data_IF_460462366437
#
_entry.id   IF_460462366437
#
_cell.length_a   1.000
_cell.length_b   1.000
_cell.length_c   1.000
_cell.angle_alpha   90.00
_cell.angle_beta   90.00
_cell.angle_gamma   90.00
#
_symmetry.space_group_name_H-M   'P 1'
#
loop_
_entity.id
_entity.type
_entity.pdbx_description
1 polymer ?
#
# COMPACT_ATOMS: atom_id res chain seq x y z
N UNK A 1 -21.62 -55.20 63.83
CA UNK A 1 -20.75 -54.18 63.05
C UNK A 1 -22.17 -53.47 62.66
N UNK A 2 -22.47 -52.31 62.66
CA UNK A 2 -24.01 -52.32 62.38
C UNK A 2 -24.23 -50.97 60.56
N UNK A 3 -24.84 -51.18 59.98
CA UNK A 3 -25.41 -50.02 58.70
C UNK A 3 -24.77 -48.85 59.00
N UNK A 4 -24.89 -47.99 60.49
CA UNK A 4 -24.39 -46.85 59.72
C UNK A 4 -22.83 -46.93 59.86
N UNK A 5 -21.94 -47.48 60.05
CA UNK A 5 -20.48 -47.35 59.92
C UNK A 5 -20.08 -47.66 58.26
N UNK A 6 -20.87 -48.37 57.22
CA UNK A 6 -21.00 -48.61 56.12
C UNK A 6 -21.61 -47.28 55.09
N UNK A 7 -22.62 -46.46 55.90
CA UNK A 7 -23.17 -44.94 55.54
C UNK A 7 -22.27 -44.11 55.43
N UNK A 8 -21.18 -44.15 56.92
CA UNK A 8 -20.45 -43.03 56.95
C UNK A 8 -19.26 -42.82 56.10
N UNK A 9 -18.86 -44.38 55.54
CA UNK A 9 -17.69 -44.36 54.87
C UNK A 9 -18.02 -44.05 53.41
N UNK A 10 -19.28 -44.09 53.02
CA UNK A 10 -19.94 -43.70 51.56
C UNK A 10 -19.48 -42.43 51.41
N UNK A 11 -20.44 -41.54 52.54
CA UNK A 11 -20.48 -40.27 52.46
C UNK A 11 -19.28 -39.56 52.34
N UNK A 12 -18.14 -40.20 53.58
CA UNK A 12 -16.90 -39.44 53.46
C UNK A 12 -16.18 -39.75 52.26
N UNK A 13 -16.57 -40.45 51.38
CA UNK A 13 -15.33 -41.02 50.44
C UNK A 13 -16.10 -40.60 48.85
N UNK A 14 -17.23 -40.11 49.06
CA UNK A 14 -18.14 -38.57 48.59
C UNK A 14 -17.75 -37.13 48.36
N UNK A 15 -17.16 -36.93 49.64
CA UNK A 15 -16.78 -35.78 50.06
C UNK A 15 -15.28 -35.32 49.44
N UNK A 16 -14.60 -36.40 49.30
CA UNK A 16 -13.03 -36.46 48.82
C UNK A 16 -13.00 -36.19 47.45
N UNK A 17 -13.93 -36.43 46.56
CA UNK A 17 -13.87 -35.69 45.06
C UNK A 17 -13.58 -34.70 45.03
N UNK A 18 -12.11 -34.22 43.96
CA UNK A 18 -12.12 -33.23 43.83
C UNK A 18 -12.75 -32.31 42.98
N UNK A 19 -13.19 -31.59 43.60
CA UNK A 19 -14.14 -30.55 42.77
C UNK A 19 -13.00 -29.99 41.61
N UNK A 20 -13.31 -30.91 40.49
CA UNK A 20 -12.93 -30.27 38.86
C UNK A 20 -13.69 -28.60 38.70
N UNK A 21 -13.12 -27.78 39.23
CA UNK A 21 -13.07 -26.29 38.51
C UNK A 21 -13.65 -26.25 37.41
N UNK A 22 -14.61 -25.82 36.96
CA UNK A 22 -15.32 -25.50 35.70
C UNK A 22 -14.21 -24.23 35.17
N UNK A 23 -13.21 -25.14 34.17
CA UNK A 23 -12.33 -24.73 33.42
C UNK A 23 -13.13 -23.79 32.26
N UNK A 24 -13.40 -22.57 32.10
CA UNK A 24 -13.85 -21.55 31.22
C UNK A 24 -12.97 -22.25 30.14
N UNK A 25 -13.42 -22.47 29.20
CA UNK A 25 -12.98 -22.70 27.76
C UNK A 25 -11.92 -21.58 27.37
N UNK A 26 -11.01 -22.28 26.92
CA UNK A 26 -9.93 -21.13 26.03
C UNK A 26 -11.23 -20.09 24.81
N UNK A 27 -10.69 -18.90 25.23
CA UNK A 27 -11.44 -17.69 24.15
C UNK A 27 -10.55 -16.90 23.75
N UNK A 28 -10.76 -16.32 22.18
CA UNK A 28 -9.37 -15.68 21.65
C UNK A 28 -10.50 -14.21 21.22
N UNK A 29 -10.11 -13.39 21.77
CA UNK A 29 -11.05 -12.04 21.89
C UNK A 29 -10.42 -10.65 20.57
N UNK A 30 -10.84 -10.22 19.70
CA UNK A 30 -10.66 -10.01 18.58
C UNK A 30 -11.40 -8.33 17.94
N UNK A 31 -10.90 -7.45 18.08
CA UNK A 31 -11.60 -6.12 17.40
C UNK A 31 -11.30 -6.40 16.01
N UNK A 32 -12.60 -6.68 14.74
CA UNK A 32 -12.74 -5.94 13.03
C UNK A 32 -13.11 -4.53 13.42
N UNK A 33 -12.27 -3.46 12.45
CA UNK A 33 -12.50 -2.62 12.60
C UNK A 33 -13.10 -2.51 10.76
N UNK A 34 -14.29 -2.04 10.40
CA UNK A 34 -14.72 -1.72 8.89
C UNK A 34 -15.31 -0.44 8.88
N UNK A 35 -15.70 -0.18 7.51
CA UNK A 35 -16.80 0.97 6.96
C UNK A 35 -17.47 0.54 6.18
N UNK A 36 -18.82 0.77 6.20
CA UNK A 36 -19.85 0.52 4.96
C UNK A 36 -19.52 0.69 3.92
N UNK A 37 -18.69 1.69 3.57
CA UNK A 37 -18.21 1.91 1.97
C UNK A 37 -16.73 1.34 1.93
N UNK A 38 -16.55 0.68 2.31
CA UNK A 38 -15.19 -0.04 2.43
C UNK A 38 -15.56 -1.55 1.25
N UNK A 39 -15.13 -1.97 0.24
CA UNK A 39 -15.44 -2.97 -0.76
C UNK A 39 -14.78 -4.21 0.12
N UNK A 40 -13.79 -3.92 0.57
CA UNK A 40 -12.92 -5.37 0.93
C UNK A 40 -13.49 -5.83 2.53
N UNK A 41 -14.09 -4.68 3.17
CA UNK A 41 -14.49 -5.30 3.94
C UNK A 41 -16.15 -6.01 4.58
N UNK A 42 -16.90 -5.63 3.11
CA UNK A 42 -17.52 -6.65 2.66
C UNK A 42 -17.35 -7.92 2.22
N UNK A 43 -15.75 -7.87 1.28
CA UNK A 43 -15.42 -9.32 1.06
C UNK A 43 -14.84 -10.11 2.44
N UNK A 44 -14.15 -9.75 3.38
CA UNK A 44 -13.83 -10.29 4.07
C UNK A 44 -15.38 -10.71 4.99
N UNK A 45 -15.99 -9.86 5.21
CA UNK A 45 -17.06 -10.04 6.51
C UNK A 45 -18.34 -10.66 5.69
N UNK A 46 -18.58 -10.77 4.09
CA UNK A 46 -19.18 -11.48 3.90
C UNK A 46 -18.99 -13.04 3.59
N UNK A 47 -18.10 -12.78 2.60
CA UNK A 47 -17.69 -14.17 1.91
C UNK A 47 -16.86 -14.97 2.95
N UNK A 48 -15.29 -14.40 3.29
CA UNK A 48 -14.61 -15.41 4.38
C UNK A 48 -14.70 -15.22 6.32
N UNK A 49 -15.48 -14.55 6.41
CA UNK A 49 -15.84 -14.54 7.89
C UNK A 49 -16.52 -15.63 8.32
N UNK A 50 -18.22 -15.84 7.86
CA UNK A 50 -18.92 -16.77 8.69
C UNK A 50 -18.07 -17.90 8.54
N UNK A 51 -17.04 -18.14 7.37
CA UNK A 51 -16.17 -19.91 7.23
C UNK A 51 -15.66 -19.70 8.56
N UNK A 52 -14.61 -19.05 8.56
CA UNK A 52 -13.98 -18.35 9.69
C UNK A 52 -14.59 -18.71 11.46
N UNK A 53 -15.50 -17.50 11.69
CA UNK A 53 -16.49 -18.36 12.76
C UNK A 53 -17.28 -19.49 12.91
N UNK A 54 -17.74 -20.62 11.85
CA UNK A 54 -18.10 -21.75 11.55
C UNK A 54 -16.91 -22.31 12.32
N UNK A 55 -15.56 -22.19 12.28
CA UNK A 55 -14.53 -23.49 12.51
C UNK A 55 -14.20 -23.20 14.04
N UNK A 56 -14.56 -22.18 14.58
CA UNK A 56 -14.33 -21.78 16.12
C UNK A 56 -15.30 -21.63 17.13
N UNK A 57 -16.30 -21.20 16.60
CA UNK A 57 -17.85 -21.07 16.98
C UNK A 57 -17.71 -20.21 18.26
N UNK A 58 -17.78 -20.21 19.73
CA UNK A 58 -17.82 -19.16 20.24
C UNK A 58 -16.87 -19.30 21.28
N UNK A 59 -15.45 -20.25 20.91
CA UNK A 59 -14.16 -19.42 20.72
C UNK A 59 -13.36 -18.89 20.52
N UNK A 60 -13.94 -17.97 19.43
CA UNK A 60 -13.69 -17.12 18.90
C UNK A 60 -14.60 -15.80 19.08
N UNK A 61 -14.22 -14.55 19.72
CA UNK A 61 -15.26 -13.45 19.78
C UNK A 61 -15.00 -12.56 19.56
N UNK A 62 -15.31 -11.33 18.26
CA UNK A 62 -15.01 -10.61 17.90
C UNK A 62 -15.83 -9.34 17.34
N UNK A 63 -15.29 -8.11 17.95
CA UNK A 63 -16.55 -7.07 17.88
C UNK A 63 -15.87 -6.71 16.82
N UNK A 64 -16.90 -6.45 15.91
CA UNK A 64 -17.22 -5.63 14.52
C UNK A 64 -17.83 -3.97 14.89
N UNK A 65 -16.88 -3.48 14.24
CA UNK A 65 -16.76 -2.06 15.21
C UNK A 65 -16.79 -1.08 13.69
N UNK A 66 -17.48 -0.38 13.37
CA UNK A 66 -17.97 1.11 12.04
C UNK A 66 -16.83 1.86 12.33
N UNK A 67 -15.59 1.63 12.01
CA UNK A 67 -15.28 3.03 12.12
C UNK A 67 -15.02 4.36 11.45
N UNK A 68 -16.22 4.28 10.79
CA UNK A 68 -16.87 5.55 10.10
C UNK A 68 -17.82 6.76 10.70
N UNK A 69 -18.08 5.74 12.17
CA UNK A 69 -19.13 6.69 13.46
C UNK A 69 -18.60 7.22 14.51
N UNK A 70 -18.84 8.30 14.96
CA UNK A 70 -18.14 9.21 16.50
C UNK A 70 -17.94 8.01 17.28
N UNK A 71 -18.82 7.08 17.55
CA UNK A 71 -18.17 6.16 18.67
C UNK A 71 -16.67 5.70 18.27
N UNK A 72 -17.25 4.59 17.18
CA UNK A 72 -16.83 3.38 16.01
C UNK A 72 -14.93 4.08 16.31
N UNK A 73 -15.14 5.43 15.45
CA UNK A 73 -13.76 5.64 14.93
C UNK A 73 -13.02 6.54 16.45
N UNK A 74 -13.94 6.69 17.51
CA UNK A 74 -13.04 7.06 18.83
C UNK A 74 -12.26 6.17 19.60
N UNK A 75 -12.81 4.89 19.20
CA UNK A 75 -12.53 3.19 19.44
C UNK A 75 -10.98 3.04 18.30
N UNK A 76 -11.32 3.19 17.14
CA UNK A 76 -10.42 2.96 16.07
C UNK A 76 -9.15 4.02 16.27
N UNK A 77 -8.90 4.92 16.50
CA UNK A 77 -8.39 5.95 16.74
C UNK A 77 -7.42 5.84 18.18
N UNK A 78 -8.09 4.95 19.10
CA UNK A 78 -7.93 4.74 20.46
C UNK A 78 -6.49 3.58 20.34
N UNK A 79 -6.96 2.41 19.59
CA UNK A 79 -6.64 1.51 19.22
C UNK A 79 -5.08 1.72 18.42
N UNK A 80 -5.34 2.53 17.70
CA UNK A 80 -4.38 3.17 16.62
C UNK A 80 -2.68 3.73 17.43
N UNK A 81 -3.28 4.46 18.30
CA UNK A 81 -2.26 5.13 19.17
C UNK A 81 -1.92 4.36 20.47
N UNK A 82 -2.41 3.56 21.00
CA UNK A 82 -2.28 3.21 22.24
C UNK A 82 -1.04 1.52 21.58
N UNK A 83 -1.61 1.28 20.77
CA UNK A 83 -1.10 0.17 20.20
C UNK A 83 0.24 0.36 19.00
N UNK A 84 0.43 1.56 19.23
CA UNK A 84 1.48 2.18 18.03
C UNK A 84 1.39 1.73 16.53
N UNK A 85 0.28 0.72 15.80
CA UNK A 85 -0.35 0.68 14.91
C UNK A 85 0.29 1.61 13.92
N UNK A 86 1.01 1.13 12.79
CA UNK A 86 1.78 2.04 11.39
C UNK A 86 0.94 1.94 10.59
N UNK A 87 -0.02 0.78 10.17
CA UNK A 87 -0.79 0.59 9.00
C UNK A 87 -2.29 1.60 9.50
N UNK A 88 -2.60 2.01 8.46
CA UNK A 88 -4.17 2.75 8.79
C UNK A 88 -5.26 2.82 7.53
N UNK A 89 -6.06 1.91 7.87
CA UNK A 89 -7.15 1.70 6.93
C UNK A 89 -8.32 0.62 8.03
N UNK A 90 -9.22 0.04 6.67
CA UNK A 90 -10.10 -0.86 7.09
C UNK A 90 -10.38 -1.81 5.39
N UNK A 91 -10.45 -3.06 6.10
CA UNK A 91 -10.76 -3.72 7.09
C UNK A 91 -9.73 -4.11 8.23
N UNK A 92 -9.68 -3.67 9.65
CA UNK A 92 -8.49 -3.93 10.13
C UNK A 92 -8.94 -5.29 11.21
N UNK A 93 -8.38 -6.10 11.62
CA UNK A 93 -8.82 -7.04 12.65
C UNK A 93 -7.56 -7.28 14.11
N UNK A 94 -7.70 -6.70 15.19
CA UNK A 94 -6.51 -7.49 16.15
C UNK A 94 -6.96 -7.97 16.98
N UNK A 95 -6.09 -9.14 16.81
CA UNK A 95 -6.44 -10.22 18.27
C UNK A 95 -5.31 -10.23 18.85
N UNK A 96 -5.28 -9.98 20.14
CA UNK A 96 -4.21 -9.52 21.37
C UNK A 96 -3.14 -8.49 20.55
N UNK A 97 -1.93 -8.64 20.65
CA UNK A 97 -0.52 -8.02 19.92
C UNK A 97 -1.16 -7.72 18.33
N UNK A 98 -1.40 -8.81 17.55
CA UNK A 98 -1.63 -8.56 16.31
C UNK A 98 -2.70 -7.88 15.89
N UNK A 99 -2.09 -7.48 14.75
CA UNK A 99 -2.71 -6.67 13.96
C UNK A 99 -2.48 -7.03 12.43
N UNK A 100 -3.88 -7.36 11.79
CA UNK A 100 -3.96 -8.09 10.81
C UNK A 100 -4.66 -6.73 9.76
N UNK A 101 -4.28 -6.10 8.51
CA UNK A 101 -5.48 -5.46 7.82
C UNK A 101 -5.49 -5.72 6.42
N UNK A 102 -6.50 -5.46 5.94
CA UNK A 102 -6.86 -5.93 4.10
C UNK A 102 -7.29 -7.16 4.01
N UNK A 103 -7.71 -7.45 2.59
CA UNK A 103 -8.86 -8.27 2.37
C UNK A 103 -8.00 -9.85 2.33
N UNK A 104 -6.47 -9.61 2.16
CA UNK A 104 -5.98 -11.09 1.97
C UNK A 104 -5.37 -11.78 3.12
N UNK A 105 -4.92 -10.66 4.39
CA UNK A 105 -4.25 -11.23 5.18
C UNK A 105 -4.84 -11.75 6.73
N UNK A 106 -6.31 -11.08 6.29
CA UNK A 106 -7.04 -11.30 7.43
C UNK A 106 -7.84 -12.73 7.01
N UNK A 107 -8.18 -13.35 6.00
CA UNK A 107 -8.90 -14.73 5.96
C UNK A 107 -7.76 -15.35 6.06
N UNK A 108 -6.38 -15.32 5.42
CA UNK A 108 -5.29 -16.36 5.38
C UNK A 108 -4.64 -16.58 6.71
N UNK A 109 -4.78 -15.57 7.88
CA UNK A 109 -3.57 -15.19 9.14
C UNK A 109 -4.92 -15.89 10.14
N UNK A 110 -5.66 -15.03 10.16
CA UNK A 110 -6.92 -15.70 11.05
C UNK A 110 -7.41 -16.78 11.99
N UNK A 111 -7.37 -17.76 11.04
CA UNK A 111 -7.51 -19.27 11.48
C UNK A 111 -5.96 -19.76 12.23
N UNK A 112 -4.93 -19.97 11.46
CA UNK A 112 -4.08 -19.71 12.36
C UNK A 112 -3.83 -19.38 13.57
N UNK A 113 -3.92 -17.82 13.63
CA UNK A 113 -3.55 -17.25 15.10
C UNK A 113 -4.77 -17.51 16.07
N UNK A 114 -5.86 -17.92 15.67
CA UNK A 114 -6.93 -18.57 16.63
C UNK A 114 -6.28 -19.80 17.19
N UNK A 115 -6.52 -20.53 16.12
CA UNK A 115 -5.63 -21.96 16.48
C UNK A 115 -4.88 -21.94 17.35
N UNK A 116 -3.54 -21.52 17.53
CA UNK A 116 -2.69 -21.14 17.86
C UNK A 116 -3.04 -19.96 19.47
N UNK A 117 -3.61 -19.37 19.39
CA UNK A 117 -4.26 -18.39 20.99
C UNK A 117 -5.00 -19.66 21.78
N UNK A 118 -6.02 -20.80 20.94
CA UNK A 118 -6.70 -21.68 21.62
C UNK A 118 -6.13 -22.66 22.41
N UNK A 119 -4.92 -23.21 21.32
CA UNK A 119 -4.27 -24.44 22.59
C UNK A 119 -2.98 -23.69 23.27
N UNK A 120 -2.85 -22.47 23.59
CA UNK A 120 -2.22 -21.46 24.20
C UNK A 120 -2.71 -20.98 25.73
N UNK A 121 -4.67 -21.40 25.36
CA UNK A 121 -5.41 -21.47 26.62
C UNK A 121 -6.06 -19.96 26.21
N UNK A 122 -6.20 -19.49 25.35
CA UNK A 122 -6.82 -18.30 24.50
C UNK A 122 -5.78 -17.04 24.57
N UNK A 123 -6.45 -16.02 23.91
CA UNK A 123 -6.16 -14.86 24.03
C UNK A 123 -6.91 -13.75 24.21
N UNK A 124 -6.86 -12.98 25.37
CA UNK A 124 -7.62 -11.69 26.24
C UNK A 124 -7.68 -10.95 25.32
N UNK A 125 -8.83 -9.95 25.66
CA UNK A 125 -9.25 -8.32 24.75
C UNK A 125 -7.93 -7.64 24.25
N UNK A 126 -7.52 -7.55 23.09
CA UNK A 126 -6.59 -6.61 22.84
C UNK A 126 -6.61 -5.54 23.38
N UNK A 127 -4.91 -4.92 23.85
CA UNK A 127 -4.43 -4.01 24.77
C UNK A 127 -5.53 -2.59 24.35
N UNK A 128 -7.09 -2.44 23.51
CA UNK A 128 -7.17 -1.05 23.35
C UNK A 128 -7.91 -0.58 24.77
N UNK A 129 -7.43 0.59 25.02
CA UNK A 129 -8.37 1.39 26.23
C UNK A 129 -10.06 0.72 26.27
N UNK A 130 -10.61 0.81 27.41
CA UNK A 130 -11.73 0.37 27.40
C UNK A 130 -12.70 -0.29 26.71
N UNK A 131 -11.59 -1.15 25.90
CA UNK A 131 -12.66 -2.37 24.81
C UNK A 131 -13.62 -3.40 25.37
N UNK A 132 -12.85 -3.47 26.57
CA UNK A 132 -13.73 -4.65 27.37
C UNK A 132 -15.32 -4.40 27.87
N UNK A 133 -15.56 -3.13 28.12
CA UNK A 133 -17.01 -2.13 28.13
C UNK A 133 -17.44 -2.41 27.04
N UNK A 134 -17.42 -2.48 25.87
CA UNK A 134 -18.09 -2.62 24.51
C UNK A 134 -18.28 -4.08 24.13
N UNK A 135 -17.22 -5.15 24.28
CA UNK A 135 -17.83 -6.31 24.48
C UNK A 135 -18.69 -6.34 25.90
N UNK A 136 -18.57 -6.16 27.04
CA UNK A 136 -19.68 -6.22 27.52
C UNK A 136 -21.42 -5.90 27.21
N UNK A 137 -21.30 -4.67 26.58
CA UNK A 137 -22.43 -4.28 26.04
C UNK A 137 -22.62 -4.82 24.72
N UNK A 138 -22.23 -5.73 23.93
CA UNK A 138 -22.12 -6.20 22.90
C UNK A 138 -23.01 -7.20 23.60
N UNK A 139 -22.24 -8.01 24.70
CA UNK A 139 -22.75 -9.37 25.42
C UNK A 139 -24.34 -9.58 25.76
N UNK A 140 -24.47 -8.23 26.54
CA UNK A 140 -26.31 -7.84 26.68
C UNK A 140 -26.89 -7.64 25.65
N UNK A 141 -26.51 -7.81 24.14
CA UNK A 141 -27.77 -7.73 23.25
C UNK A 141 -27.77 -8.99 22.59
N UNK A 142 -27.28 -10.36 23.43
CA UNK A 142 -27.65 -11.84 22.20
C UNK A 142 -27.42 -12.04 21.09
N UNK A 143 -26.24 -12.50 20.37
CA UNK A 143 -25.73 -13.06 19.45
C UNK A 143 -26.56 -14.38 18.83
N UNK A 144 -26.62 -14.15 17.53
CA UNK A 144 -25.03 -14.36 16.50
C UNK A 144 -25.67 -13.37 15.32
N UNK A 145 -24.53 -12.97 14.48
CA UNK A 145 -24.18 -11.75 13.83
C UNK A 145 -25.08 -10.54 13.46
N UNK A 146 -24.55 -9.47 13.88
CA UNK A 146 -25.46 -7.90 13.98
C UNK A 146 -24.07 -6.96 14.16
N UNK A 147 -24.21 -6.32 12.97
CA UNK A 147 -25.08 -5.58 12.02
C UNK A 147 -25.42 -4.98 12.52
N UNK A 148 -25.65 -3.32 12.57
CA UNK A 148 -26.87 -2.75 12.54
C UNK A 148 -27.61 -2.33 11.27
N UNK A 149 -29.08 -2.24 11.73
CA UNK A 149 -29.81 -3.03 9.94
C UNK A 149 -29.68 -2.54 8.85
N UNK A 150 -29.70 -2.99 8.21
CA UNK A 150 -29.99 -2.43 6.67
C UNK A 150 -30.59 -3.81 5.70
N UNK A 151 -31.84 -3.78 5.27
CA UNK A 151 -32.73 -4.63 4.29
C UNK A 151 -32.17 -5.65 3.16
N UNK A 152 -32.66 -6.88 3.06
CA UNK A 152 -33.22 -7.32 1.98
C UNK A 152 -32.13 -8.31 1.32
N UNK A 153 -31.96 -9.37 1.57
CA UNK A 153 -31.91 -10.96 0.53
C UNK A 153 -31.39 -10.90 -0.60
N UNK A 154 -30.27 -11.67 -0.77
CA UNK A 154 -30.25 -12.58 -2.06
C UNK A 154 -29.17 -13.56 -2.24
N UNK A 155 -29.62 -14.48 -2.38
CA UNK A 155 -28.91 -15.76 -2.15
C UNK A 155 -28.51 -16.23 -3.89
N UNK A 156 -27.03 -16.91 -3.58
CA UNK A 156 -26.65 -17.30 -4.85
C UNK A 156 -25.36 -18.01 -4.31
N UNK A 157 -25.62 -19.45 -4.49
CA UNK A 157 -24.54 -21.03 -4.43
C UNK A 157 -23.05 -20.39 -5.12
N UNK A 158 -22.60 -21.32 -3.80
CA UNK A 158 -21.13 -22.28 -4.18
C UNK A 158 -20.83 -23.32 -4.97
N UNK A 159 -19.68 -22.88 -5.96
CA UNK A 159 -18.69 -24.01 -6.69
C UNK A 159 -17.65 -23.88 -6.25
N UNK A 160 -16.96 -24.50 -5.40
CA UNK A 160 -15.39 -24.98 -4.75
C UNK A 160 -14.64 -25.57 -5.54
N UNK A 161 -13.43 -24.85 -5.88
CA UNK A 161 -12.15 -26.01 -6.06
C UNK A 161 -11.01 -25.81 -5.14
N UNK A 162 -10.95 -27.10 -4.32
CA UNK A 162 -9.78 -27.04 -3.27
C UNK A 162 -8.24 -26.69 -4.40
N UNK A 163 -6.87 -25.79 -3.53
CA UNK A 163 -6.56 -26.46 -3.99
C UNK A 163 -5.66 -26.15 -2.80
N UNK A 164 -4.73 -27.60 -2.46
CA UNK A 164 -4.16 -27.90 -1.13
C UNK A 164 -2.35 -27.39 -1.48
N UNK A 165 -2.04 -26.45 -0.07
CA UNK A 165 -0.83 -26.03 -0.01
C UNK A 165 -0.12 -26.57 1.81
N UNK A 166 1.14 -27.10 1.34
CA UNK A 166 1.90 -27.52 2.75
C UNK A 166 2.56 -26.96 3.14
N UNK A 167 3.06 -26.44 4.82
CA UNK A 167 3.38 -25.79 5.22
C UNK A 167 4.96 -24.90 5.20
N UNK A 168 5.15 -23.58 5.41
CA UNK A 168 6.13 -23.14 5.65
C UNK A 168 6.43 -22.63 7.12
N UNK A 169 7.98 -22.69 7.07
CA UNK A 169 8.21 -22.19 8.51
C UNK A 169 8.74 -20.85 8.75
N UNK A 170 9.06 -20.59 10.17
CA UNK A 170 9.27 -19.28 9.89
C UNK A 170 10.75 -18.87 9.83
N UNK A 171 11.19 -18.30 8.67
CA UNK A 171 12.65 -17.66 8.90
C UNK A 171 12.42 -16.34 8.73
N UNK A 172 13.23 -15.05 9.87
CA UNK A 172 13.44 -13.89 9.45
C UNK A 172 13.94 -13.19 7.95
N UNK A 173 12.36 -12.81 6.95
CA UNK A 173 12.97 -12.61 5.48
C UNK A 173 14.05 -11.39 5.63
N UNK A 174 15.44 -11.86 5.30
CA UNK A 174 16.10 -10.39 5.07
C UNK A 174 15.57 -9.31 3.84
N UNK A 175 16.05 -8.02 3.29
CA UNK A 175 15.30 -6.85 2.81
C UNK A 175 15.64 -7.29 1.64
N UNK A 176 15.95 -8.84 1.16
CA UNK A 176 16.47 -9.15 0.07
C UNK A 176 15.90 -10.05 -1.00
N UNK A 177 15.01 -10.59 -0.02
CA UNK A 177 14.10 -12.08 0.04
C UNK A 177 12.96 -11.60 -0.37
N UNK A 178 12.43 -10.43 -0.65
CA UNK A 178 11.21 -9.66 -1.55
C UNK A 178 11.57 -8.85 -2.72
N UNK A 179 11.40 -9.90 -3.99
CA UNK A 179 11.74 -9.15 -5.37
C UNK A 179 11.43 -7.67 -5.30
N UNK A 180 10.09 -7.56 -4.94
CA UNK A 180 9.88 -6.24 -4.83
C UNK A 180 10.57 -5.41 -4.28
N UNK A 181 11.47 -5.42 -2.85
CA UNK A 181 12.60 -4.67 -2.76
C UNK A 181 13.69 -4.85 -3.62
N UNK A 182 13.84 -5.54 -3.88
CA UNK A 182 15.31 -5.66 -4.62
C UNK A 182 14.70 -4.71 -6.31
N UNK A 183 13.49 -4.85 -6.96
CA UNK A 183 13.47 -3.81 -7.79
C UNK A 183 13.43 -2.51 -7.19
N UNK A 184 12.80 -1.91 -5.79
CA UNK A 184 12.56 -0.61 -5.33
C UNK A 184 14.14 -0.14 -5.01
N UNK A 185 15.42 -1.05 -4.46
CA UNK A 185 16.65 -0.73 -4.62
C UNK A 185 17.07 -0.23 -5.74
N UNK A 186 17.02 -1.04 -7.09
CA UNK A 186 17.40 -0.95 -8.47
C UNK A 186 17.07 0.58 -8.85
N UNK A 187 15.85 0.67 -8.40
CA UNK A 187 14.63 2.22 -9.22
C UNK A 187 15.67 3.55 -8.34
N UNK A 188 15.76 3.29 -7.22
CA UNK A 188 16.58 4.18 -6.46
C UNK A 188 17.70 4.84 -6.32
N UNK A 189 19.24 3.34 -7.14
CA UNK A 189 19.91 3.38 -7.45
C UNK A 189 19.98 4.41 -9.02
N UNK A 190 19.18 3.68 -9.77
CA UNK A 190 18.87 4.31 -11.04
C UNK A 190 18.46 5.65 -10.90
N UNK A 191 17.49 6.66 -9.87
CA UNK A 191 17.11 7.83 -9.20
C UNK A 191 18.35 8.61 -8.83
N UNK A 192 19.22 8.04 -8.35
CA UNK A 192 20.48 8.87 -7.83
C UNK A 192 21.45 9.27 -8.83
N UNK A 193 21.74 8.13 -9.90
CA UNK A 193 22.42 7.86 -10.17
C UNK A 193 22.59 9.39 -11.72
N UNK A 194 20.66 9.45 -11.94
CA UNK A 194 20.03 10.17 -12.94
C UNK A 194 20.31 11.12 -12.09
N UNK A 195 19.93 12.02 -11.03
CA UNK A 195 20.37 13.07 -10.23
C UNK A 195 21.43 13.90 -10.62
N UNK A 196 22.41 12.75 -10.10
CA UNK A 196 23.85 13.03 -10.35
C UNK A 196 24.38 13.25 -11.40
N UNK A 197 24.07 12.66 -12.81
CA UNK A 197 24.56 12.90 -13.90
C UNK A 197 24.03 14.34 -14.20
N UNK A 198 22.60 14.41 -14.05
CA UNK A 198 21.74 15.61 -14.64
C UNK A 198 22.82 16.54 -13.69
N UNK A 199 22.81 16.58 -12.36
CA UNK A 199 23.81 17.57 -11.69
C UNK A 199 24.99 18.24 -12.28
N UNK A 200 26.09 16.91 -12.63
CA UNK A 200 27.29 17.32 -13.52
C UNK A 200 27.34 17.19 -15.06
N UNK A 201 25.95 17.19 -15.67
CA UNK A 201 26.32 17.69 -16.77
C UNK A 201 25.98 19.54 -16.31
N UNK A 202 24.61 19.80 -15.41
CA UNK A 202 24.41 21.33 -15.49
C UNK A 202 25.76 21.91 -14.67
N UNK A 203 26.44 21.56 -13.57
CA UNK A 203 27.43 21.87 -13.51
C UNK A 203 28.58 22.39 -14.05
N UNK A 204 28.85 21.30 -15.37
CA UNK A 204 30.07 21.72 -15.86
C UNK A 204 29.54 22.69 -17.23
N UNK A 205 28.09 22.64 -17.22
CA UNK A 205 27.55 23.97 -18.58
C UNK A 205 27.71 24.97 -17.93
N UNK A 206 27.22 25.09 -16.40
CA UNK A 206 27.02 26.86 -15.75
C UNK A 206 28.49 26.81 -15.51
N UNK A 207 29.52 26.12 -14.78
CA UNK A 207 30.10 27.13 -13.92
C UNK A 207 32.07 26.75 -14.95
N UNK A 208 31.65 25.39 -15.25
CA UNK A 208 33.05 25.51 -16.49
C UNK A 208 32.49 25.98 -18.12
N UNK A 209 31.72 26.01 -18.25
CA UNK A 209 31.40 26.48 -19.27
C UNK A 209 31.07 25.77 -20.76
N UNK A 210 31.85 24.55 -20.52
CA UNK A 210 31.70 23.49 -21.43
C UNK A 210 30.06 22.47 -21.59
N UNK A 211 30.27 22.53 -23.01
CA UNK A 211 29.18 22.13 -23.33
C UNK A 211 28.81 20.73 -24.33
N UNK A 212 30.49 20.18 -24.04
CA UNK A 212 30.58 18.88 -25.07
C UNK A 212 30.15 17.74 -23.70
N UNK A 213 29.71 17.78 -22.75
CA UNK A 213 29.01 17.05 -22.03
C UNK A 213 27.52 17.09 -22.24
N UNK A 214 26.97 18.01 -22.17
CA UNK A 214 25.80 18.36 -22.68
C UNK A 214 25.15 17.68 -23.70
N UNK A 215 26.20 18.03 -24.96
CA UNK A 215 26.06 17.48 -26.58
C UNK A 215 26.23 15.68 -26.26
N UNK A 216 27.03 14.98 -25.35
CA UNK A 216 26.89 13.91 -25.49
C UNK A 216 25.74 13.36 -24.45
N UNK A 217 25.69 13.78 -23.41
CA UNK A 217 23.99 13.57 -23.04
C UNK A 217 22.68 13.95 -23.88
N UNK A 218 22.38 14.90 -24.21
CA UNK A 218 21.95 15.06 -25.99
C UNK A 218 21.44 13.74 -26.84
N UNK A 219 22.63 13.27 -27.51
CA UNK A 219 23.19 12.61 -28.34
C UNK A 219 23.08 10.93 -28.20
N UNK A 220 23.77 10.39 -26.81
CA UNK A 220 23.48 9.03 -26.51
C UNK A 220 22.96 9.17 -25.01
N UNK A 221 23.96 9.38 -24.01
CA UNK A 221 23.73 9.19 -22.72
C UNK A 221 22.21 9.17 -22.44
N UNK A 222 22.01 10.31 -22.35
CA UNK A 222 19.99 10.88 -22.16
C UNK A 222 19.44 10.01 -22.86
N UNK A 223 19.70 9.63 -24.23
CA UNK A 223 18.23 8.66 -24.88
C UNK A 223 18.71 7.46 -24.40
N UNK A 224 19.29 6.66 -24.19
CA UNK A 224 19.56 5.70 -23.32
C UNK A 224 19.04 5.37 -22.13
N UNK A 225 19.22 6.74 -21.39
CA UNK A 225 18.64 6.44 -19.77
C UNK A 225 17.15 6.76 -20.11
N UNK A 226 16.73 7.71 -21.01
CA UNK A 226 15.43 7.72 -20.93
C UNK A 226 14.33 6.21 -21.59
N UNK A 227 15.11 5.63 -22.45
CA UNK A 227 15.14 4.33 -23.17
C UNK A 227 14.60 2.97 -22.02
N UNK A 228 16.20 3.35 -21.38
CA UNK A 228 15.89 1.93 -19.71
C UNK A 228 15.25 2.54 -18.98
N UNK A 229 14.61 3.82 -18.94
CA UNK A 229 13.38 4.20 -17.96
C UNK A 229 12.42 3.88 -18.61
N UNK A 230 11.74 3.94 -19.99
CA UNK A 230 10.66 3.94 -20.50
C UNK A 230 10.55 1.96 -20.87
N UNK A 231 11.42 1.72 -20.95
CA UNK A 231 11.14 -0.29 -20.69
C UNK A 231 11.16 -0.59 -19.62
N UNK A 232 11.66 0.22 -18.22
CA UNK A 232 11.09 -0.55 -16.83
C UNK A 232 9.90 0.04 -16.75
N UNK A 233 9.68 1.61 -16.92
CA UNK A 233 7.75 1.89 -16.94
C UNK A 233 7.13 0.77 -17.42
N UNK A 234 7.26 0.10 -18.47
CA UNK A 234 6.61 -0.61 -19.21
C UNK A 234 6.59 -1.75 -18.31
N UNK A 235 8.01 -2.72 -18.08
CA UNK A 235 7.85 -3.41 -16.80
C UNK A 235 7.30 -3.87 -15.84
N UNK A 236 6.93 -2.62 -14.95
CA UNK A 236 6.61 -1.88 -13.75
C UNK A 236 4.86 -2.03 -14.05
N UNK A 237 4.51 -1.22 -15.82
CA UNK A 237 3.39 -1.36 -15.91
C UNK A 237 2.56 -2.68 -16.13
N UNK A 238 3.12 -2.73 -17.17
CA UNK A 238 3.29 -4.96 -17.02
C UNK A 238 2.98 -5.89 -16.06
N UNK A 239 3.45 -5.47 -15.19
CA UNK A 239 3.22 -6.02 -13.80
C UNK A 239 2.17 -5.92 -13.08
N UNK A 240 1.73 -4.49 -13.36
CA UNK A 240 0.55 -4.40 -12.60
C UNK A 240 -0.50 -4.91 -13.40
N UNK A 241 -0.99 -5.06 -14.40
CA UNK A 241 -1.69 -6.10 -15.65
C UNK A 241 -1.63 -7.61 -15.61
N UNK A 242 -0.64 -7.64 -14.96
CA UNK A 242 -0.69 -9.09 -14.83
C UNK A 242 -1.32 -9.78 -13.79
N UNK A 243 -1.51 -9.16 -12.80
CA UNK A 243 -2.43 -9.32 -11.33
C UNK A 243 -3.81 -9.22 -11.41
N UNK A 244 -4.44 -9.75 -10.33
CA UNK A 244 -5.73 -10.06 -10.04
C UNK A 244 -6.13 -8.41 -9.91
N UNK A 245 -7.22 -8.58 -11.22
CA UNK A 245 -8.14 -7.58 -11.11
C UNK A 245 -9.57 -7.73 -10.50
N UNK A 246 -9.99 -6.97 -9.60
CA UNK A 246 -11.48 -7.09 -9.41
C UNK A 246 -11.76 -5.90 -9.74
N UNK A 247 -11.52 -4.85 -9.95
CA UNK A 247 -11.53 -3.59 -10.51
C UNK A 247 -11.40 -2.76 -11.95
N UNK A 248 -11.97 -2.96 -13.10
CA UNK A 248 -12.01 -2.90 -14.59
C UNK A 248 -11.72 -0.87 -14.42
N UNK A 249 -11.92 -0.09 -13.54
CA UNK A 249 -11.47 1.49 -13.80
C UNK A 249 -9.99 1.25 -13.56
N UNK A 250 -9.14 0.56 -12.46
CA UNK A 250 -7.80 0.03 -11.95
C UNK A 250 -6.74 -0.58 -13.43
N UNK A 251 -7.69 -1.34 -14.39
CA UNK A 251 -7.48 -2.13 -15.16
C UNK A 251 -7.10 -1.07 -16.29
N UNK A 252 -7.95 -0.33 -16.23
CA UNK A 252 -7.85 1.02 -17.66
C UNK A 252 -6.84 1.58 -17.21
N UNK A 253 -6.20 2.48 -16.26
CA UNK A 253 -5.72 3.47 -16.19
C UNK A 253 -4.52 2.80 -15.96
N UNK A 254 -4.14 1.42 -15.57
CA UNK A 254 -2.58 0.37 -15.75
C UNK A 254 -2.52 0.16 -17.52
N UNK A 255 -3.38 -0.24 -17.80
CA UNK A 255 -3.07 -0.06 -19.12
C UNK A 255 -2.95 1.25 -19.71
N UNK A 256 -3.56 2.44 -19.52
CA UNK A 256 -3.48 3.13 -19.81
C UNK A 256 -1.68 3.90 -19.64
N UNK A 257 -0.99 3.76 -18.76
CA UNK A 257 -0.25 3.89 -18.50
C UNK A 257 0.76 3.17 -19.03
N UNK A 258 0.91 1.96 -19.42
CA UNK A 258 1.26 1.13 -20.25
C UNK A 258 1.34 1.33 -21.75
N UNK A 259 0.41 1.26 -22.25
CA UNK A 259 0.12 1.93 -23.88
C UNK A 259 1.68 3.43 -23.15
N UNK A 260 1.37 4.24 -22.67
CA UNK A 260 1.95 5.63 -22.41
C UNK A 260 3.74 4.91 -22.55
N UNK A 261 4.02 4.46 -22.03
CA UNK A 261 5.30 3.86 -21.93
C UNK A 261 5.99 3.33 -22.88
N UNK A 262 4.78 2.68 -23.62
CA UNK A 262 5.56 1.20 -24.74
C UNK A 262 5.30 2.68 -26.31
N UNK A 263 4.42 3.69 -26.01
CA UNK A 263 4.59 4.61 -27.08
C UNK A 263 5.58 5.43 -27.13
N UNK A 264 6.04 6.24 -25.74
CA UNK A 264 7.46 6.62 -25.27
C UNK A 264 8.87 5.31 -26.04
N UNK A 265 8.47 4.23 -25.34
CA UNK A 265 9.26 3.20 -25.78
C UNK A 265 10.04 3.33 -27.31
N UNK A 266 8.59 3.37 -28.11
CA UNK A 266 8.92 3.10 -29.67
C UNK A 266 9.24 4.48 -30.36
N UNK A 267 8.92 5.64 -29.83
CA UNK A 267 9.58 6.90 -29.98
C UNK A 267 11.05 7.30 -30.13
N UNK A 268 11.41 6.55 -28.53
CA UNK A 268 13.24 6.97 -28.17
C UNK A 268 13.77 5.72 -28.98
N UNK A 269 13.20 4.67 -29.63
CA UNK A 269 13.88 3.66 -30.46
C UNK A 269 14.35 4.63 -32.07
N UNK A 270 13.43 5.17 -32.51
CA UNK A 270 13.16 6.03 -33.48
C UNK A 270 13.84 7.12 -33.61
N UNK A 271 14.71 8.12 -32.15
CA UNK A 271 14.87 9.14 -31.99
C UNK A 271 16.17 8.97 -32.15
N UNK A 272 16.84 9.77 -32.87
CA UNK A 272 18.32 9.97 -32.95
C UNK A 272 19.01 11.14 -31.93
N UNK A 273 18.30 11.53 -31.31
CA UNK A 273 18.48 12.53 -29.83
C UNK A 273 17.04 12.89 -28.85
N UNK A 274 17.50 13.00 -27.81
CA UNK A 274 16.49 13.45 -26.90
C UNK A 274 15.65 14.88 -26.92
N UNK A 275 16.36 16.03 -27.57
CA UNK A 275 16.18 17.15 -27.75
C UNK A 275 15.02 17.20 -28.88
N UNK A 276 15.11 16.25 -30.00
CA UNK A 276 14.26 16.05 -30.78
C UNK A 276 12.77 15.92 -30.69
N UNK A 277 12.75 15.06 -29.26
CA UNK A 277 11.77 14.36 -29.43
C UNK A 277 10.86 15.29 -27.72
N UNK A 278 11.09 16.39 -27.46
CA UNK A 278 10.85 16.80 -25.97
C UNK A 278 9.01 17.64 -26.17
N UNK A 279 8.83 18.07 -27.51
CA UNK A 279 7.79 18.87 -27.48
C UNK A 279 6.37 17.69 -27.46
N UNK A 280 6.11 16.81 -27.46
CA UNK A 280 5.22 15.99 -27.70
C UNK A 280 5.41 14.96 -26.58
N UNK A 281 6.53 14.35 -26.40
CA UNK A 281 6.47 13.31 -25.29
C UNK A 281 6.34 13.87 -23.92
N UNK A 282 6.96 15.35 -23.25
CA UNK A 282 6.46 15.99 -21.98
C UNK A 282 5.20 15.64 -21.55
N UNK A 283 4.01 16.38 -22.82
CA UNK A 283 2.65 16.27 -21.70
C UNK A 283 2.58 14.95 -21.48
N UNK A 284 2.78 13.82 -22.76
CA UNK A 284 2.53 12.80 -22.69
C UNK A 284 2.58 11.93 -21.25
N UNK A 285 4.19 12.09 -20.71
CA UNK A 285 5.21 11.50 -19.86
C UNK A 285 4.13 12.19 -18.19
N UNK A 286 3.94 13.52 -18.52
CA UNK A 286 3.61 14.12 -17.51
C UNK A 286 1.88 13.16 -17.26
N UNK A 287 1.22 13.13 -18.11
CA UNK A 287 0.07 12.49 -18.14
C UNK A 287 -0.25 11.46 -17.57
N UNK A 288 0.91 10.74 -17.90
CA UNK A 288 1.06 9.25 -17.19
C UNK A 288 1.65 9.43 -15.65
N UNK A 289 2.01 10.48 -15.14
CA UNK A 289 2.59 10.66 -13.86
C UNK A 289 0.80 11.28 -13.17
N UNK A 290 0.17 11.78 -13.51
CA UNK A 290 -0.99 12.23 -13.41
C UNK A 290 -1.98 11.24 -13.18
N UNK A 291 -1.75 9.89 -14.08
CA UNK A 291 -2.53 8.54 -13.70
C UNK A 291 -2.21 8.39 -12.82
N UNK A 292 -1.09 8.00 -12.84
CA UNK A 292 -0.64 7.47 -11.39
C UNK A 292 -0.84 8.08 -10.33
N UNK A 293 -0.37 9.54 -10.15
CA UNK A 293 -0.48 10.13 -8.56
C UNK A 293 -2.21 10.12 -7.91
N UNK A 294 -2.90 10.42 -9.26
CA UNK A 294 -4.44 10.48 -8.99
C UNK A 294 -5.15 9.06 -8.68
N UNK A 295 -4.62 8.11 -9.12
CA UNK A 295 -5.13 6.70 -8.59
C UNK A 295 -4.57 6.63 -6.99
N UNK A 296 -3.37 6.70 -6.62
CA UNK A 296 -2.80 6.96 -5.69
C UNK A 296 -3.75 7.89 -4.47
N UNK A 297 -4.09 9.18 -5.04
CA UNK A 297 -4.71 10.68 -4.39
C UNK A 297 -6.12 9.63 -3.87
N UNK A 298 -6.95 8.71 -5.02
CA UNK A 298 -7.88 8.02 -5.25
C UNK A 298 -7.89 7.09 -3.67
N UNK A 299 -6.84 6.34 -3.86
CA UNK A 299 -7.16 5.07 -3.02
C UNK A 299 -6.70 5.64 -1.69
N UNK A 300 -5.86 6.86 -1.17
CA UNK A 300 -5.35 7.36 0.39
C UNK A 300 -6.68 7.93 0.70
N UNK A 301 -7.14 8.74 -0.17
CA UNK A 301 -8.54 9.55 0.29
C UNK A 301 -9.87 8.94 0.71
N UNK A 302 -9.93 7.26 -0.34
CA UNK A 302 -11.29 6.56 0.03
C UNK A 302 -10.71 5.63 1.15
N UNK A 303 -9.66 5.51 1.57
CA UNK A 303 -8.77 4.65 2.71
C UNK A 303 -9.32 2.97 1.78
N UNK A 304 -9.60 3.25 0.85
CA UNK A 304 -9.40 1.77 -0.69
C UNK A 304 -7.92 0.64 -0.28
N UNK A 305 -7.92 -0.43 -0.67
CA UNK A 305 -7.03 -0.67 -0.15
C UNK A 305 -6.60 -0.55 -2.00
N UNK A 306 -5.02 -0.72 -2.30
CA UNK A 306 -4.26 -0.23 -3.04
C UNK A 306 -4.18 -2.01 -3.96
N UNK A 307 -4.26 -1.62 -5.31
CA UNK A 307 -4.30 -3.10 -6.08
C UNK A 307 -3.06 -3.45 -6.04
N UNK A 308 -2.25 -4.07 -6.07
CA UNK A 308 -0.91 -4.46 -6.62
C UNK A 308 -0.58 -5.26 -7.60
N UNK A 309 0.70 -5.31 -8.52
CA UNK A 309 0.92 -6.33 -9.47
C UNK A 309 1.27 -7.56 -8.52
N UNK A 310 2.01 -8.32 -9.53
CA UNK A 310 2.36 -9.78 -9.19
C UNK A 310 3.57 -9.56 -7.94
N UNK A 311 4.43 -8.16 -8.02
CA UNK A 311 5.20 -8.20 -7.43
C UNK A 311 4.71 -6.58 -6.35
N UNK A 312 5.17 -6.48 -4.60
CA UNK A 312 5.08 -5.56 -3.90
C UNK A 312 3.76 -5.63 -3.09
N UNK A 313 3.90 -5.04 -1.88
CA UNK A 313 3.11 -4.67 -0.89
C UNK A 313 2.44 -3.37 -0.77
N UNK A 314 1.86 -3.23 -1.84
CA UNK A 314 1.22 -1.34 -1.82
C UNK A 314 0.52 -0.79 -0.79
N UNK A 315 -0.43 -1.58 -0.20
CA UNK A 315 -0.87 -1.22 1.01
C UNK A 315 -0.24 -1.10 2.34
N UNK A 316 0.75 -1.99 2.37
CA UNK A 316 1.58 -1.83 3.16
C UNK A 316 2.69 0.02 3.48
N UNK A 317 2.62 0.20 2.40
CA UNK A 317 3.45 1.13 1.92
C UNK A 317 2.58 2.76 1.85
N UNK A 318 1.13 2.53 1.39
CA UNK A 318 -0.12 3.72 0.81
C UNK A 318 -0.85 3.29 2.34
N UNK A 319 -0.87 2.99 3.36
CA UNK A 319 -1.30 2.85 4.96
C UNK A 319 -0.20 2.98 6.23
N UNK A 320 1.18 3.10 5.47
CA UNK A 320 1.99 3.61 6.45
C UNK A 320 2.05 5.15 6.56
N UNK A 321 1.97 5.60 7.69
CA UNK A 321 2.54 6.81 8.78
C UNK A 321 3.34 7.98 7.43
N UNK A 322 4.30 7.51 6.44
CA UNK A 322 5.15 8.21 5.19
C UNK A 322 3.97 8.62 3.82
N UNK A 323 2.86 7.98 3.92
CA UNK A 323 1.59 8.30 3.19
C UNK A 323 0.95 9.67 2.95
N UNK A 324 1.31 10.11 4.44
CA UNK A 324 0.55 11.66 4.45
C UNK A 324 2.51 12.59 4.82
N UNK A 325 2.15 13.53 4.30
CA UNK A 325 3.21 14.76 5.01
C UNK A 325 2.51 16.21 4.78
N UNK A 326 2.44 16.90 6.31
CA UNK A 326 2.30 17.79 6.82
C UNK A 326 0.58 17.41 7.07
N UNK A 327 0.06 16.32 7.15
CA UNK A 327 -1.47 16.00 6.84
C UNK A 327 -1.73 15.97 5.82
N UNK A 328 -1.60 15.83 4.66
CA UNK A 328 -1.81 16.28 3.68
C UNK A 328 -1.10 14.30 2.61
N UNK A 329 -1.97 13.59 2.11
CA UNK A 329 -1.78 12.45 0.91
C UNK A 329 -0.81 13.11 0.07
N UNK A 330 0.42 11.64 0.12
CA UNK A 330 1.23 12.05 -0.93
C UNK A 330 0.63 11.83 -2.16
N UNK A 331 -0.11 11.09 -2.52
CA UNK A 331 -0.90 11.17 -3.89
C UNK A 331 -1.65 12.68 -4.10
N UNK A 332 -1.74 13.14 -3.52
CA UNK A 332 -2.30 14.69 -3.78
C UNK A 332 -1.32 15.58 -4.18
N UNK A 333 -0.71 15.37 -3.41
CA UNK A 333 1.11 16.04 -3.63
C UNK A 333 1.36 15.96 -4.89
N UNK A 334 1.46 14.48 -5.70
CA UNK A 334 1.78 14.56 -6.59
C UNK A 334 0.64 14.63 -7.87
N UNK A 335 -0.37 14.87 -7.61
CA UNK A 335 -1.45 15.38 -8.49
C UNK A 335 -1.01 16.97 -8.75
N UNK A 336 -1.13 17.79 -7.29
CA UNK A 336 -0.69 18.80 -7.62
C UNK A 336 0.73 19.85 -8.88
N UNK A 337 1.65 18.41 -8.33
CA UNK A 337 3.14 18.19 -8.86
C UNK A 337 2.68 18.12 -10.31
N UNK A 338 2.20 17.01 -10.85
CA UNK A 338 1.86 17.24 -12.07
C UNK A 338 1.48 18.22 -13.15
N UNK A 339 0.14 18.44 -12.48
CA UNK A 339 -0.82 19.72 -12.81
C UNK A 339 -0.07 20.79 -13.04
N UNK A 340 0.64 21.13 -12.00
CA UNK A 340 1.59 22.54 -12.16
C UNK A 340 2.42 22.26 -13.41
N UNK A 341 3.08 21.57 -13.04
CA UNK A 341 3.87 21.16 -14.76
C UNK A 341 3.86 21.07 -15.88
N UNK A 342 2.68 20.62 -16.06
CA UNK A 342 1.65 20.82 -17.41
C UNK A 342 1.10 22.09 -17.52
N UNK A 343 0.59 22.92 -17.06
CA UNK A 343 0.53 24.23 -16.27
C UNK A 343 1.88 25.06 -16.95
N UNK A 344 2.81 24.68 -16.10
CA UNK A 344 4.27 25.75 -16.85
C UNK A 344 4.34 25.02 -18.49
N UNK A 345 4.42 24.18 -18.79
CA UNK A 345 4.81 23.66 -19.85
C UNK A 345 3.77 24.32 -20.76
N UNK A 346 2.36 24.67 -20.82
CA UNK A 346 1.12 25.05 -21.36
C UNK A 346 1.17 26.20 -21.72
N UNK A 347 1.89 27.29 -20.62
CA UNK A 347 2.12 28.23 -20.47
C UNK A 347 3.34 29.02 -21.46
N UNK A 348 4.38 28.04 -20.97
CA UNK A 348 5.81 28.30 -21.96
C UNK A 348 5.48 28.51 -23.30
N UNK A 349 4.59 27.81 -24.36
CA UNK A 349 4.37 28.25 -25.47
C UNK A 349 3.73 29.57 -25.90
N UNK A 350 3.34 30.08 -24.76
CA UNK A 350 3.01 31.60 -25.04
C UNK A 350 3.69 32.64 -24.29
N UNK A 351 4.12 32.38 -23.70
CA UNK A 351 4.86 32.91 -22.96
C UNK A 351 6.30 33.50 -22.70
N UNK A 352 7.46 33.17 -22.40
CA UNK A 352 8.32 33.14 -22.20
C UNK A 352 9.10 31.56 -22.18
N UNK A 353 9.56 31.16 -23.06
CA UNK A 353 10.24 29.70 -23.25
C UNK A 353 10.81 29.40 -22.60
N UNK A 354 11.99 30.80 -22.39
CA UNK A 354 12.92 30.47 -21.08
C UNK A 354 12.77 30.42 -19.76
N UNK A 355 12.08 31.39 -19.19
CA UNK A 355 11.74 31.06 -17.84
C UNK A 355 10.81 29.77 -17.91
N UNK A 356 10.16 29.40 -18.60
CA UNK A 356 9.20 28.15 -18.48
C UNK A 356 10.16 26.70 -18.33
N UNK A 357 11.22 26.77 -19.31
CA UNK A 357 12.18 25.79 -19.11
C UNK A 357 12.87 25.64 -17.46
N UNK A 358 13.10 26.45 -17.06
CA UNK A 358 14.07 26.41 -15.85
C UNK A 358 13.10 26.11 -15.12
N UNK A 359 11.95 26.72 -14.86
CA UNK A 359 10.93 26.61 -13.72
C UNK A 359 10.56 24.93 -14.10
N UNK A 360 10.56 24.51 -14.90
CA UNK A 360 9.95 22.93 -15.37
C UNK A 360 11.29 21.88 -15.01
N UNK A 361 12.87 22.43 -15.07
CA UNK A 361 13.57 21.75 -14.28
C UNK A 361 13.74 22.09 -12.80
N UNK A 362 13.43 23.20 -12.13
CA UNK A 362 13.55 23.08 -10.82
C UNK A 362 12.77 22.48 -10.23
N UNK A 363 11.23 22.17 -10.72
CA UNK A 363 10.45 21.44 -10.46
C UNK A 363 10.48 20.10 -10.42
N UNK A 364 11.06 19.98 -11.70
CA UNK A 364 11.63 18.41 -12.14
C UNK A 364 12.50 18.02 -10.96
N UNK A 365 13.66 18.94 -10.38
CA UNK A 365 14.57 18.23 -9.57
C UNK A 365 14.21 18.42 -8.32
N UNK A 366 13.52 19.38 -7.57
CA UNK A 366 12.72 18.89 -6.29
C UNK A 366 11.69 17.70 -6.19
N UNK A 367 10.86 17.53 -7.48
CA UNK A 367 10.35 16.06 -7.31
C UNK A 367 11.02 15.06 -7.74
N UNK A 368 12.21 14.86 -8.39
CA UNK A 368 12.95 13.84 -7.94
C UNK A 368 13.97 13.57 -7.15
N UNK A 369 13.95 14.48 -6.05
CA UNK A 369 14.09 14.60 -4.75
C UNK A 369 13.39 13.91 -3.68
N UNK A 370 12.54 14.07 -4.57
CA UNK A 370 11.24 13.38 -3.42
C UNK A 370 10.80 12.48 -3.32
N UNK A 371 10.73 12.28 -4.98
CA UNK A 371 11.13 10.65 -5.04
C UNK A 371 12.00 9.70 -5.22
N UNK A 372 13.07 10.39 -4.65
CA UNK A 372 14.36 9.43 -3.91
C UNK A 372 14.01 9.46 -2.63
N UNK A 373 13.90 10.50 -1.73
CA UNK A 373 13.45 10.07 -0.62
C UNK A 373 12.27 9.22 -0.32
N UNK A 374 11.09 9.36 -1.02
CA UNK A 374 10.26 7.77 -0.66
C UNK A 374 10.52 6.70 -1.39
N UNK A 375 11.37 6.55 -2.33
CA UNK A 375 11.83 5.17 -2.90
C UNK A 375 12.34 4.46 -1.86
N UNK A 376 13.35 5.71 -0.95
CA UNK A 376 14.57 5.14 0.26
C UNK A 376 13.59 4.32 1.62
N UNK A 377 12.41 5.00 1.54
CA UNK A 377 11.23 4.39 2.51
C UNK A 377 11.37 3.71 2.40
N UNK A 378 10.49 3.06 1.35
CA UNK A 378 10.00 1.60 0.44
C UNK A 378 10.71 0.42 1.78
N UNK A 379 11.81 0.03 1.00
CA UNK A 379 12.68 -1.00 1.52
C UNK A 379 13.39 -0.93 2.68
N UNK A 380 13.68 0.16 3.05
CA UNK A 380 14.58 0.33 4.12
C UNK A 380 13.92 1.17 5.74
N UNK A 381 12.89 1.35 5.47
CA UNK A 381 12.06 1.85 6.75
C UNK A 381 10.51 0.97 6.49
N UNK A 382 10.00 0.71 5.70
CA UNK A 382 8.83 0.37 5.86
C UNK A 382 8.85 -1.46 5.53
N UNK A 383 9.67 -2.15 4.76
CA UNK A 383 10.08 -3.30 4.58
C UNK A 383 9.17 -3.63 3.19
N UNK A 384 8.31 -3.15 2.54
CA UNK A 384 7.55 -3.46 1.46
C UNK A 384 8.01 -2.13 0.10
N UNK A 385 7.31 -2.84 -0.47
CA UNK A 385 7.62 -1.82 -2.26
C UNK A 385 6.41 -1.54 -2.55
N UNK A 386 5.79 -0.72 -3.16
CA UNK A 386 4.88 -0.21 -4.36
C UNK A 386 4.90 -0.07 -5.45
N UNK A 387 4.66 -1.02 -6.20
CA UNK A 387 4.60 -0.69 -8.21
C UNK A 387 4.27 0.57 -8.22
N UNK A 388 3.09 1.26 -8.05
CA UNK A 388 2.40 2.40 -8.06
C UNK A 388 3.59 3.45 -7.78
N UNK A 389 3.71 3.73 -6.61
CA UNK A 389 5.06 4.33 -6.34
C UNK A 389 6.58 4.76 -7.09
N UNK A 390 6.63 3.10 -7.39
CA UNK A 390 7.75 3.33 -8.28
C UNK A 390 7.51 3.39 -9.73
N UNK A 391 6.52 3.46 -10.36
CA UNK A 391 6.00 4.04 -11.68
C UNK A 391 6.16 5.01 -11.24
N UNK A 392 5.41 5.88 -10.55
CA UNK A 392 5.56 7.17 -10.33
C UNK A 392 7.50 7.63 -10.73
N UNK A 393 8.39 6.95 -9.27
CA UNK A 393 9.45 7.71 -9.62
C UNK A 393 10.23 7.76 -10.94
N UNK A 394 9.82 6.28 -11.79
CA UNK A 394 10.08 5.91 -12.90
C UNK A 394 9.91 7.57 -14.07
N UNK A 395 8.22 8.29 -13.71
CA UNK A 395 8.02 8.89 -14.62
C UNK A 395 8.34 10.09 -14.25
N UNK A 396 9.13 10.52 -12.97
CA UNK A 396 9.57 12.24 -12.20
C UNK A 396 11.21 11.51 -12.84
N UNK A 397 11.81 11.05 -13.07
CA UNK A 397 13.28 10.35 -13.61
C UNK A 397 12.99 10.65 -15.15
N UNK A 398 12.08 10.25 -15.81
CA UNK A 398 12.11 10.65 -17.53
C UNK A 398 11.50 12.38 -17.35
N UNK A 399 10.92 12.48 -16.98
CA UNK A 399 10.74 13.67 -16.66
C UNK A 399 11.89 14.64 -16.42
N UNK A 400 12.52 14.42 -15.66
CA UNK A 400 13.74 14.95 -15.58
C UNK A 400 15.16 14.88 -16.84
N UNK A 401 15.09 13.88 -17.10
CA UNK A 401 15.51 13.47 -18.15
C UNK A 401 14.94 14.51 -19.39
N UNK A 402 14.01 14.28 -19.62
CA UNK A 402 13.29 15.10 -21.06
C UNK A 402 13.80 16.66 -21.05
N UNK A 403 14.04 17.40 -19.70
CA UNK A 403 13.46 18.57 -19.29
C UNK A 403 15.29 19.27 -19.32
N UNK A 404 15.97 18.43 -18.77
CA UNK A 404 17.55 18.83 -18.29
C UNK A 404 17.98 19.83 -19.43
N UNK A 405 17.99 19.01 -20.77
CA UNK A 405 18.53 19.77 -21.67
C UNK A 405 18.55 21.21 -21.89
N UNK A 406 17.25 21.50 -22.20
CA UNK A 406 16.36 22.28 -22.42
C UNK A 406 15.91 23.86 -20.92
N UNK A 407 16.32 22.87 -19.52
CA UNK A 407 16.23 23.68 -18.51
C UNK A 407 18.07 24.40 -18.18
N UNK A 408 18.83 23.58 -18.66
CA UNK A 408 20.21 23.49 -18.59
C UNK A 408 20.73 24.59 -19.28
N UNK A 409 20.59 24.77 -20.41
CA UNK A 409 20.66 25.58 -21.48
C UNK A 409 19.77 27.53 -21.14
N UNK A 410 18.55 27.19 -21.08
CA UNK A 410 17.70 28.36 -20.39
C UNK A 410 18.51 29.00 -19.35
N UNK A 411 19.02 28.39 -18.71
CA UNK A 411 20.11 28.70 -17.00
C UNK A 411 21.11 29.39 -17.32
N UNK A 412 21.63 28.83 -18.33
CA UNK A 412 23.46 29.27 -18.69
C UNK A 412 23.15 31.21 -19.49
N UNK A 413 22.23 31.00 -20.05
CA UNK A 413 21.69 32.14 -21.02
C UNK A 413 22.20 32.52 -22.66
N UNK A 414 21.72 32.55 -23.14
CA UNK A 414 21.96 32.81 -24.88
C UNK A 414 22.64 34.17 -24.27
N UNK A 415 23.95 34.33 -24.54
CA UNK A 415 24.69 35.27 -25.19
C UNK A 415 24.93 35.26 -26.49
#
# INVERSE_FOLDING_TARGET
MSFLGKALLVIASFMLLPFAGAQSQPVVYGVFFHSPTCPFCHVVMDDHWPGIQAEFGDQLRVLFVDASTPQGGQLYHSAINNMGIASRGVPMLIIGETVLTGAADIPNQTPDLVRNGLAAGGIDYPPIPDVESYFERASVESNPAFVLPSVETASVSATGTTETAAPVTTESTSILDDPANVVAIGVLLGLIGVMGLVGLVGWRLVVERDSTLLRKFDARLGRNLALASAVLGVALSGSLILGSFDNLTTLILAAGVLVIFAVLTVQLLRADTISGLTGMLIPLILFAGLLVAGYLAYVETTLSDAMCGVIGNCNVVQQSEHATMFGVPVGVLGVVGYLSMIGVWALGRTWDEKQSSIALLLMALVGMVFSIYLTFLEPFVIGASCVWCLTSAVVMAMVLLLIAPAGWRALRGNS
#
